data_IF_787351876798
#
_entry.id   IF_787351876798
#
_cell.length_a   1.000
_cell.length_b   1.000
_cell.length_c   1.000
_cell.angle_alpha   90.00
_cell.angle_beta   90.00
_cell.angle_gamma   90.00
#
_symmetry.space_group_name_H-M   'P 1'
#
loop_
_entity.id
_entity.type
_entity.pdbx_description
1 polymer ?
#
# COMPACT_ATOMS: atom_id res chain seq x y z
N UNK A 1 3.33 29.75 -8.10
CA UNK A 1 4.38 29.37 -8.25
C UNK A 1 4.57 28.35 -8.19
N UNK A 2 4.66 27.41 -9.08
CA UNK A 2 4.88 25.49 -8.79
C UNK A 2 6.03 25.31 -9.02
N UNK A 3 6.73 24.84 -8.31
CA UNK A 3 8.48 24.62 -7.96
C UNK A 3 8.61 23.71 -9.17
N UNK A 4 9.95 24.13 -9.87
CA UNK A 4 10.43 23.23 -10.97
C UNK A 4 11.16 21.80 -10.39
N UNK A 5 11.05 21.48 -9.66
CA UNK A 5 11.36 19.43 -9.19
C UNK A 5 9.85 18.81 -9.38
N UNK A 6 8.85 19.67 -9.85
CA UNK A 6 7.85 18.79 -9.65
C UNK A 6 7.90 18.68 -11.22
N UNK A 7 7.90 18.95 -12.34
CA UNK A 7 8.24 18.86 -13.76
C UNK A 7 9.27 17.66 -14.14
N UNK A 8 9.95 17.02 -13.26
CA UNK A 8 10.84 15.84 -13.76
C UNK A 8 10.66 14.90 -13.53
N UNK A 9 9.40 14.76 -12.32
CA UNK A 9 8.71 13.32 -12.71
C UNK A 9 8.09 12.80 -13.95
N UNK A 10 7.70 13.41 -14.71
CA UNK A 10 6.81 13.04 -15.70
C UNK A 10 7.18 12.17 -17.05
N UNK A 11 8.46 11.76 -17.10
CA UNK A 11 8.54 11.09 -18.45
C UNK A 11 9.37 9.46 -18.36
N UNK A 12 9.03 8.95 -17.02
CA UNK A 12 9.67 7.51 -17.02
C UNK A 12 8.06 6.50 -17.79
N UNK A 13 7.44 6.64 -18.48
CA UNK A 13 5.91 5.58 -18.75
C UNK A 13 6.55 4.41 -17.96
N UNK A 14 6.16 3.74 -16.46
CA UNK A 14 6.37 2.22 -16.69
C UNK A 14 5.48 1.93 -17.65
N UNK A 15 5.79 1.03 -18.09
CA UNK A 15 5.10 -0.20 -18.59
C UNK A 15 4.13 -0.93 -17.59
N UNK A 16 3.28 -0.47 -16.55
CA UNK A 16 2.65 -1.45 -16.01
C UNK A 16 1.38 -2.13 -16.55
N UNK A 17 2.14 -3.35 -16.36
CA UNK A 17 0.71 -4.62 -16.85
C UNK A 17 -0.10 -4.95 -15.47
N UNK A 18 -1.20 -4.47 -15.52
CA UNK A 18 -2.13 -5.52 -14.66
C UNK A 18 -2.29 -6.74 -14.52
N UNK A 19 -2.78 -7.54 -13.87
CA UNK A 19 -3.20 -8.18 -13.43
C UNK A 19 -4.63 -8.89 -13.62
N UNK A 20 -5.49 -9.47 -14.18
CA UNK A 20 -6.38 -9.80 -14.51
C UNK A 20 -7.15 -11.13 -13.85
N UNK A 21 -8.36 -10.67 -13.60
CA UNK A 21 -9.51 -11.79 -13.06
C UNK A 21 -8.71 -12.24 -12.21
N UNK A 22 -8.43 -12.21 -10.76
CA UNK A 22 -7.33 -12.30 -9.56
C UNK A 22 -8.40 -12.62 -8.53
N UNK A 23 -8.00 -13.77 -7.78
CA UNK A 23 -9.19 -13.92 -6.65
C UNK A 23 -8.64 -13.08 -5.43
N UNK A 24 -8.97 -12.75 -4.56
CA UNK A 24 -8.58 -11.85 -3.42
C UNK A 24 -8.93 -12.58 -2.36
N UNK A 25 -9.43 -13.95 -2.20
CA UNK A 25 -9.14 -14.74 -1.03
C UNK A 25 -7.73 -14.79 -0.31
N UNK A 26 -6.47 -15.02 -1.34
CA UNK A 26 -5.14 -15.08 -0.79
C UNK A 26 -4.52 -13.64 0.36
N UNK A 27 -5.38 -12.65 -0.50
CA UNK A 27 -5.41 -11.36 0.12
C UNK A 27 -6.16 -11.04 1.19
N UNK A 28 -6.78 -11.47 2.06
CA UNK A 28 -7.85 -11.26 3.01
C UNK A 28 -7.04 -12.23 4.43
N UNK A 29 -7.10 -12.13 5.59
CA UNK A 29 -6.59 -13.09 6.72
C UNK A 29 -7.82 -14.41 7.05
N UNK A 30 -8.65 -13.67 6.25
CA UNK A 30 -9.93 -14.81 6.69
C UNK A 30 -10.10 -15.77 5.59
N UNK A 31 -9.63 -15.88 4.42
CA UNK A 31 -9.34 -16.08 2.86
C UNK A 31 -10.47 -16.38 2.57
N UNK A 32 -11.43 -15.28 2.16
CA UNK A 32 -12.43 -15.26 1.78
C UNK A 32 -12.59 -13.97 1.27
N UNK A 33 -12.77 -14.15 -0.30
CA UNK A 33 -12.50 -12.88 -1.25
C UNK A 33 -13.37 -13.63 -2.59
N UNK A 34 -13.83 -12.52 -3.47
CA UNK A 34 -14.07 -12.45 -4.78
C UNK A 34 -12.93 -12.09 -5.60
N UNK A 35 -13.37 -11.74 -6.90
CA UNK A 35 -12.57 -11.36 -7.69
C UNK A 35 -12.26 -10.05 -8.46
N UNK A 36 -11.24 -9.62 -8.86
CA UNK A 36 -10.87 -8.06 -8.92
C UNK A 36 -10.77 -8.17 -10.43
N UNK A 37 -10.95 -7.78 -11.56
CA UNK A 37 -10.96 -7.58 -12.99
C UNK A 37 -9.45 -7.06 -13.09
N UNK A 38 -9.21 -6.32 -12.39
CA UNK A 38 -7.61 -5.70 -12.51
C UNK A 38 -6.82 -5.52 -11.09
N UNK A 39 -5.69 -6.10 -10.87
CA UNK A 39 -4.87 -6.08 -9.69
C UNK A 39 -3.53 -5.68 -10.25
N UNK A 40 -2.75 -4.75 -8.97
CA UNK A 40 -1.83 -4.06 -8.73
C UNK A 40 -1.01 -4.17 -7.49
N UNK A 41 0.24 -4.29 -7.52
CA UNK A 41 1.13 -4.67 -5.96
C UNK A 41 2.03 -3.11 -6.45
N UNK A 42 1.73 -2.25 -6.36
CA UNK A 42 3.47 -1.27 -6.19
C UNK A 42 4.55 -1.05 -5.22
N UNK A 43 6.03 -1.10 -5.75
CA UNK A 43 6.77 -1.53 -4.79
C UNK A 43 7.13 -0.51 -4.23
N UNK A 44 6.88 0.89 -5.09
CA UNK A 44 7.39 2.29 -4.06
C UNK A 44 6.06 3.29 -4.42
N UNK A 45 6.76 4.34 -3.91
CA UNK A 45 5.58 5.25 -4.06
C UNK A 45 5.49 6.28 -5.41
N UNK A 46 6.46 5.94 -6.25
CA UNK A 46 6.39 6.34 -7.68
C UNK A 46 5.45 5.35 -8.57
N UNK A 47 5.55 4.30 -8.67
CA UNK A 47 4.46 2.92 -9.09
C UNK A 47 3.34 3.32 -8.74
N UNK A 48 2.93 4.09 -7.20
CA UNK A 48 1.62 4.03 -6.79
C UNK A 48 0.98 5.10 -7.23
N UNK A 49 1.65 5.69 -6.94
CA UNK A 49 0.90 7.41 -7.91
C UNK A 49 0.71 7.20 -9.18
N UNK A 50 1.54 6.93 -9.68
CA UNK A 50 1.11 6.48 -11.32
C UNK A 50 0.02 5.58 -11.07
N UNK A 51 -0.07 4.76 -10.75
CA UNK A 51 -1.54 3.46 -11.15
C UNK A 51 -2.47 4.81 -10.77
N UNK A 52 -2.72 5.31 -9.73
CA UNK A 52 -3.74 5.91 -8.93
C UNK A 52 -4.67 6.70 -10.40
N UNK A 53 -3.11 7.79 -10.47
CA UNK A 53 -3.63 8.72 -12.08
C UNK A 53 -4.13 7.67 -12.98
N UNK A 54 -3.30 6.89 -13.48
CA UNK A 54 -4.03 5.94 -14.54
C UNK A 54 -5.50 5.85 -14.45
N UNK A 55 -5.93 4.79 -13.08
CA UNK A 55 -6.99 4.31 -12.80
C UNK A 55 -7.89 5.74 -12.51
N UNK A 56 -7.66 6.81 -12.11
CA UNK A 56 -8.66 7.98 -12.27
C UNK A 56 -8.38 8.67 -13.77
N UNK A 57 -7.82 8.46 -14.59
CA UNK A 57 -7.65 9.26 -15.58
C UNK A 57 -8.78 8.46 -17.05
N UNK A 58 -9.09 7.09 -16.79
CA UNK A 58 -9.71 6.48 -17.36
C UNK A 58 -11.47 6.25 -16.55
N UNK A 59 -11.55 6.85 -15.37
CA UNK A 59 -13.04 6.87 -14.65
C UNK A 59 -12.84 5.37 -14.39
N UNK A 60 -11.58 4.83 -14.12
CA UNK A 60 -11.61 3.22 -13.75
C UNK A 60 -11.99 3.07 -12.15
N UNK A 61 -13.18 2.23 -11.73
CA UNK A 61 -13.36 1.94 -9.97
C UNK A 61 -11.95 1.58 -9.21
N UNK A 62 -11.78 2.07 -8.00
CA UNK A 62 -10.27 1.73 -7.46
C UNK A 62 -10.54 1.73 -6.23
N UNK A 63 -10.00 0.12 -5.88
CA UNK A 63 -9.83 -0.01 -3.72
C UNK A 63 -8.47 -0.44 -3.77
N UNK A 64 -8.13 0.41 -2.76
CA UNK A 64 -6.78 -0.23 -1.94
C UNK A 64 -6.88 -0.96 -0.66
N UNK A 65 -6.09 -1.87 -0.79
CA UNK A 65 -6.22 -2.97 0.18
C UNK A 65 -4.36 -3.31 0.59
N UNK A 66 -4.43 -3.02 2.01
CA UNK A 66 -3.21 -3.60 2.98
C UNK A 66 -2.95 -4.82 2.86
N UNK A 67 -3.02 -5.37 4.49
CA UNK A 67 -2.06 -6.63 4.51
C UNK A 67 -3.93 -7.31 4.86
N UNK A 68 -4.71 -7.16 4.31
CA UNK A 68 -6.18 -7.42 4.65
C UNK A 68 -6.89 -8.15 5.78
N UNK A 69 -5.87 -7.64 6.92
CA UNK A 69 -6.05 -8.14 8.22
C UNK A 69 -7.56 -7.81 9.19
N UNK A 70 -7.82 -7.03 8.31
CA UNK A 70 -9.76 -6.33 8.59
C UNK A 70 -10.41 -6.30 7.59
N UNK A 71 -10.61 -7.05 6.51
CA UNK A 71 -10.71 -7.70 5.49
C UNK A 71 -12.15 -8.35 5.50
N UNK A 72 -13.44 -8.31 5.26
CA UNK A 72 -14.34 -8.63 4.72
C UNK A 72 -14.49 -8.72 3.03
N UNK A 73 -14.35 -9.51 1.98
CA UNK A 73 -14.27 -9.13 0.74
C UNK A 73 -15.94 -10.05 0.07
N UNK A 74 -16.76 -9.22 -0.31
CA UNK A 74 -18.31 -9.81 -0.99
C UNK A 74 -16.79 -10.81 -2.27
N UNK A 75 -18.14 -11.90 -2.33
CA UNK A 75 -17.70 -13.40 -3.36
C UNK A 75 -18.31 -12.19 -4.65
N UNK A 76 -18.45 -11.08 -4.90
CA UNK A 76 -18.85 -10.54 -6.01
C UNK A 76 -17.64 -10.05 -6.61
N UNK A 77 -17.87 -10.29 -8.04
CA UNK A 77 -16.46 -10.03 -8.83
C UNK A 77 -16.50 -8.36 -8.83
N UNK A 78 -15.28 -7.95 -8.40
CA UNK A 78 -14.64 -5.75 -8.41
C UNK A 78 -14.58 -5.51 -10.26
N UNK A 79 -15.67 -4.91 -10.45
CA UNK A 79 -15.11 -4.68 -11.84
C UNK A 79 -14.62 -3.11 -12.15
N UNK A 80 -13.05 -3.19 -11.25
CA UNK A 80 -12.26 -2.29 -11.46
C UNK A 80 -10.77 -3.10 -10.68
N UNK A 81 -9.94 -1.97 -10.40
CA UNK A 81 -8.86 -2.10 -10.12
C UNK A 81 -8.40 -2.47 -8.74
N UNK A 82 -8.11 -3.70 -7.91
CA UNK A 82 -8.01 -3.63 -6.97
C UNK A 82 -6.18 -3.30 -6.76
N UNK A 83 -5.58 -2.18 -5.65
CA UNK A 83 -4.24 -2.09 -5.66
C UNK A 83 -3.71 -2.48 -4.45
N UNK A 84 -2.80 -3.54 -3.67
CA UNK A 84 -2.49 -4.02 -2.69
C UNK A 84 -1.01 -3.76 -2.22
N UNK A 85 -1.03 -2.74 -1.47
CA UNK A 85 0.21 -2.55 -0.89
C UNK A 85 1.02 -3.03 0.12
N UNK A 86 1.12 -4.43 -0.24
CA UNK A 86 1.61 -4.98 0.46
C UNK A 86 3.40 -5.15 0.32
N UNK A 87 3.81 -4.60 -0.43
CA UNK A 87 4.82 -4.72 -1.62
C UNK A 87 5.61 -3.20 -0.88
N UNK A 88 5.36 -2.17 -0.44
CA UNK A 88 5.63 -0.99 0.19
C UNK A 88 6.02 -0.99 1.19
N UNK A 89 7.36 -1.21 1.63
CA UNK A 89 7.63 -1.81 3.27
C UNK A 89 8.92 -0.86 3.62
N UNK A 90 9.36 -0.16 2.89
CA UNK A 90 10.26 0.77 3.33
C UNK A 90 10.43 1.91 4.60
N UNK A 91 11.16 1.31 5.26
CA UNK A 91 10.91 2.33 7.06
C UNK A 91 12.75 2.60 6.59
N UNK A 92 12.35 4.35 7.55
CA UNK A 92 13.65 5.06 7.56
C UNK A 92 13.38 5.68 8.62
N UNK A 93 14.13 5.68 9.74
CA UNK A 93 14.34 6.03 10.80
C UNK A 93 15.73 6.96 11.08
N UNK A 94 15.25 8.45 11.02
CA UNK A 94 16.31 9.61 11.64
C UNK A 94 16.23 9.60 13.06
N UNK A 95 17.28 8.93 14.00
CA UNK A 95 17.51 8.95 15.38
C UNK A 95 18.03 10.18 15.78
N UNK A 96 18.42 11.12 14.89
CA UNK A 96 18.78 12.59 15.30
C UNK A 96 17.56 13.47 15.73
N UNK A 97 16.50 13.48 14.63
CA UNK A 97 15.10 14.19 14.40
C UNK A 97 13.90 13.71 15.36
N UNK A 98 13.86 11.96 15.54
CA UNK A 98 13.04 11.24 15.99
C UNK A 98 12.27 11.03 14.76
N UNK A 99 12.35 11.65 12.94
CA UNK A 99 11.41 11.34 12.20
C UNK A 99 11.04 10.48 11.63
N UNK A 100 10.02 9.43 11.84
CA UNK A 100 10.04 7.70 11.04
C UNK A 100 8.91 8.04 10.17
N UNK A 101 10.02 8.06 9.02
CA UNK A 101 9.02 7.24 7.67
C UNK A 101 8.92 6.09 7.85
N UNK A 102 7.22 5.38 6.95
CA UNK A 102 6.98 4.42 6.55
C UNK A 102 6.20 3.63 5.93
N UNK A 103 6.16 3.28 5.00
CA UNK A 103 5.26 3.26 3.85
C UNK A 103 3.80 2.41 4.49
N UNK A 104 2.96 2.96 3.47
CA UNK A 104 1.53 2.25 3.96
C UNK A 104 1.77 0.67 4.17
N UNK A 105 2.68 0.13 3.39
CA UNK A 105 2.14 -1.57 3.26
C UNK A 105 2.99 -2.22 4.55
N UNK A 106 3.89 -1.38 5.20
CA UNK A 106 4.47 -1.70 6.59
C UNK A 106 3.60 -2.26 8.08
N UNK A 107 3.72 -3.72 8.25
CA UNK A 107 3.19 -3.83 9.16
C UNK A 107 3.03 -3.20 10.16
N UNK A 108 2.23 -2.78 11.11
CA UNK A 108 2.54 -2.14 12.34
C UNK A 108 2.85 -3.27 13.78
N UNK A 109 3.14 -3.94 13.64
CA UNK A 109 3.65 -5.19 14.72
C UNK A 109 5.40 -4.98 14.15
N UNK A 110 5.75 -4.97 12.78
CA UNK A 110 7.32 -4.73 12.55
C UNK A 110 7.60 -3.28 12.93
N UNK A 111 7.34 -2.52 12.35
CA UNK A 111 7.27 -1.23 12.69
C UNK A 111 7.55 -0.65 14.31
N UNK A 112 6.71 -1.14 15.36
CA UNK A 112 6.79 -1.36 16.95
C UNK A 112 7.85 -1.48 17.25
N UNK A 113 8.17 -3.03 16.71
CA UNK A 113 9.70 -3.52 17.45
C UNK A 113 10.77 -2.92 17.09
N UNK A 114 10.93 -2.35 15.48
CA UNK A 114 12.00 -1.62 15.18
C UNK A 114 12.20 -0.59 15.65
N UNK A 115 11.29 0.40 15.93
CA UNK A 115 11.09 1.47 17.05
C UNK A 115 11.89 0.57 18.50
N UNK A 116 11.41 -0.04 18.83
CA UNK A 116 11.92 -0.30 20.46
C UNK A 116 13.66 -1.05 20.33
N UNK A 117 13.66 -1.59 19.18
CA UNK A 117 15.31 -1.74 19.18
C UNK A 117 15.91 -0.72 18.69
N UNK A 118 14.92 0.85 18.29
CA UNK A 118 16.29 2.09 18.00
C UNK A 118 15.66 2.73 19.04
N UNK A 119 15.57 2.36 20.36
CA UNK A 119 15.04 3.39 21.71
C UNK A 119 14.43 4.36 21.50
N UNK A 120 13.37 4.15 20.64
CA UNK A 120 12.19 4.91 20.51
C UNK A 120 11.04 4.25 21.59
N UNK A 121 10.31 5.45 22.49
CA UNK A 121 9.11 5.53 22.98
C UNK A 121 8.01 5.40 22.30
N UNK A 122 6.71 5.31 22.61
CA UNK A 122 5.41 5.82 21.95
C UNK A 122 4.97 4.57 21.08
N UNK A 123 5.48 4.13 20.66
CA UNK A 123 4.70 2.78 19.47
C UNK A 123 4.61 1.61 20.31
N UNK A 124 4.76 1.15 21.22
CA UNK A 124 4.32 -0.37 21.90
C UNK A 124 2.94 -0.43 21.57
N UNK A 125 2.58 0.05 21.75
CA UNK A 125 0.71 -0.03 21.68
C UNK A 125 0.54 -0.50 20.20
N UNK A 126 0.89 -0.12 19.31
CA UNK A 126 0.92 -0.63 17.77
C UNK A 126 1.12 -1.91 17.72
N UNK A 127 2.04 -2.64 18.73
CA UNK A 127 2.64 -4.09 17.96
C UNK A 127 1.49 -5.21 18.51
N UNK A 128 -0.04 -4.74 19.26
CA UNK A 128 -1.08 -5.61 18.98
C UNK A 128 -2.27 -5.33 18.00
N UNK A 129 -1.68 -4.44 17.20
CA UNK A 129 -2.70 -4.31 16.22
C UNK A 129 -2.20 -4.51 14.52
N UNK A 130 -3.54 -6.12 14.35
CA UNK A 130 -3.04 -6.43 13.48
C UNK A 130 -3.41 -5.92 12.51
N UNK A 131 -2.48 -5.02 11.10
CA UNK A 131 -2.86 -4.33 9.71
C UNK A 131 -1.07 -4.05 9.48
N UNK A 132 -1.37 -2.61 8.56
CA UNK A 132 -0.57 -2.24 8.34
C UNK A 132 -0.91 -0.55 8.32
N UNK A 133 0.06 0.24 8.41
CA UNK A 133 0.42 1.76 8.14
C UNK A 133 -0.60 2.22 7.79
N UNK A 134 -1.10 2.10 6.35
CA UNK A 134 -1.71 2.55 5.36
C UNK A 134 -2.89 1.75 5.56
N UNK A 135 -3.76 0.89 6.49
CA UNK A 135 -4.81 -0.05 6.73
C UNK A 135 -5.20 1.16 7.92
#
# INVERSE_FOLDING_TARGET
MVDPEQKHITKKMINIKFKENIDLSPYTTIKVGGFSKYFYEPSNIAEFIEIVSRAKSQNLPCRIIGAGSNLLINNIEFNGLTICTRKMKTIKIDTKSGLIYAECGVMLPTLSRLLASNCFTGGEWIIGIPGTVGG
#
